data_IF_844121553946
#
_entry.id   IF_844121553946
#
_cell.length_a   1.000
_cell.length_b   1.000
_cell.length_c   1.000
_cell.angle_alpha   90.00
_cell.angle_beta   90.00
_cell.angle_gamma   90.00
#
_symmetry.space_group_name_H-M   'P 1'
#
loop_
_entity.id
_entity.type
_entity.pdbx_description
1 polymer ?
#
# COMPACT_ATOMS: atom_id res chain seq x y z
N UNK A 1 4.68 -1.32 14.08
CA UNK A 1 4.40 -0.69 13.05
C UNK A 1 6.15 -0.31 12.17
N UNK A 2 6.49 -1.42 11.25
CA UNK A 2 8.16 -1.11 10.88
C UNK A 2 8.67 -0.02 10.72
N UNK A 3 10.18 0.73 11.48
CA UNK A 3 10.38 1.50 11.07
C UNK A 3 11.32 1.66 10.02
N UNK A 4 10.68 2.58 9.26
CA UNK A 4 11.08 2.82 7.68
C UNK A 4 12.31 3.75 7.44
N UNK A 5 13.52 3.35 6.87
CA UNK A 5 14.58 3.62 7.19
C UNK A 5 15.40 3.09 5.93
N UNK A 6 16.27 4.38 5.33
CA UNK A 6 16.93 3.97 4.35
C UNK A 6 17.75 4.61 4.55
N UNK A 7 19.10 4.14 4.22
CA UNK A 7 20.39 4.46 4.25
C UNK A 7 21.04 4.99 2.89
N UNK A 8 21.48 6.04 2.67
CA UNK A 8 22.48 6.62 1.86
C UNK A 8 23.97 5.58 1.30
N UNK A 9 24.05 5.55 -0.04
CA UNK A 9 25.12 5.15 0.00
C UNK A 9 25.67 6.12 -1.11
N UNK A 10 27.16 6.18 -1.07
CA UNK A 10 27.97 6.80 -1.90
C UNK A 10 27.26 8.92 -2.65
N UNK A 11 26.73 9.21 -1.44
CA UNK A 11 25.75 10.77 -1.87
C UNK A 11 24.94 10.02 -2.53
N UNK A 12 24.34 9.57 -3.01
CA UNK A 12 23.18 8.89 -4.09
C UNK A 12 21.81 9.13 -3.44
N UNK A 13 21.00 10.60 -3.14
CA UNK A 13 20.44 11.08 -2.04
C UNK A 13 18.88 11.04 -3.14
N UNK A 14 18.89 11.05 -4.27
CA UNK A 14 17.95 11.41 -5.04
C UNK A 14 17.60 9.73 -5.10
N UNK A 15 17.86 8.67 -5.54
CA UNK A 15 17.87 7.07 -5.46
C UNK A 15 17.56 6.59 -4.18
N UNK A 16 18.37 7.52 -2.88
CA UNK A 16 17.67 7.10 -1.38
C UNK A 16 16.23 7.45 -1.40
N UNK A 17 16.14 8.96 -1.85
CA UNK A 17 14.63 9.17 -1.80
C UNK A 17 13.28 8.50 -2.63
N UNK A 18 13.80 7.79 -3.70
CA UNK A 18 13.31 7.18 -4.54
C UNK A 18 12.79 5.78 -3.87
N UNK A 19 13.73 4.90 -3.38
CA UNK A 19 13.54 3.69 -2.38
C UNK A 19 12.26 4.01 -1.14
N UNK A 20 12.39 5.33 -0.39
CA UNK A 20 12.22 5.48 0.56
C UNK A 20 10.34 5.65 0.45
N UNK A 21 10.41 6.10 -0.85
CA UNK A 21 8.72 6.81 -1.23
C UNK A 21 8.40 5.26 -1.81
N UNK A 22 9.19 4.16 -2.36
CA UNK A 22 8.44 3.58 -2.81
C UNK A 22 8.19 2.39 -1.75
N UNK A 23 9.12 2.43 -0.38
CA UNK A 23 9.00 2.07 1.03
C UNK A 23 7.71 2.07 1.36
N UNK A 24 7.34 3.29 1.49
CA UNK A 24 6.18 4.20 2.37
C UNK A 24 4.90 3.99 1.66
N UNK A 25 4.91 3.54 0.21
CA UNK A 25 3.88 3.50 -0.20
C UNK A 25 3.51 1.57 -0.47
N UNK A 26 4.48 0.83 -0.54
CA UNK A 26 4.37 -0.07 -0.30
C UNK A 26 3.79 -0.70 1.12
N UNK A 27 4.19 0.02 2.40
CA UNK A 27 3.50 -0.20 3.50
C UNK A 27 2.12 0.10 4.17
N UNK A 28 1.78 1.08 2.73
CA UNK A 28 0.26 1.24 2.87
C UNK A 28 0.31 2.15 3.37
N UNK A 29 0.70 2.76 4.60
CA UNK A 29 0.42 4.21 4.96
C UNK A 29 -0.11 5.19 4.67
N UNK A 30 -0.07 5.70 3.70
CA UNK A 30 -0.86 6.80 2.67
C UNK A 30 -2.42 5.92 2.72
N UNK A 31 -2.13 5.06 2.53
CA UNK A 31 -4.00 4.26 2.60
C UNK A 31 -4.50 4.46 4.15
N UNK A 32 -3.88 3.71 4.47
CA UNK A 32 -4.16 3.71 6.05
C UNK A 32 -4.75 5.07 6.61
N UNK A 33 -3.69 6.13 6.32
CA UNK A 33 -4.01 7.48 7.06
C UNK A 33 -5.21 8.23 6.08
N UNK A 34 -5.36 7.70 5.00
CA UNK A 34 -6.27 8.26 4.40
C UNK A 34 -7.84 7.70 5.03
N UNK A 35 -7.70 6.26 5.36
CA UNK A 35 -8.92 5.53 5.91
C UNK A 35 -9.14 6.56 7.00
N UNK A 36 -8.47 6.45 7.89
CA UNK A 36 -8.46 6.75 8.66
C UNK A 36 -8.76 8.55 9.60
N UNK A 37 -8.86 9.18 8.39
CA UNK A 37 -9.12 10.70 8.29
C UNK A 37 -10.76 11.25 8.63
N UNK A 38 -11.70 10.22 8.35
CA UNK A 38 -13.13 10.43 9.16
C UNK A 38 -13.79 9.14 9.73
N UNK A 39 -14.41 9.33 10.53
CA UNK A 39 -14.96 8.00 11.42
C UNK A 39 -15.95 7.25 10.39
N UNK A 40 -15.41 5.96 9.73
CA UNK A 40 -16.46 5.00 9.09
C UNK A 40 -17.36 4.40 9.74
N UNK A 41 -18.64 4.56 9.49
CA UNK A 41 -19.88 3.66 10.21
C UNK A 41 -19.30 2.39 9.94
N UNK A 42 -19.63 1.20 11.14
CA UNK A 42 -19.74 -0.03 10.78
C UNK A 42 -19.53 -1.23 9.75
N UNK A 43 -21.08 -0.51 9.11
CA UNK A 43 -21.88 -0.97 7.99
C UNK A 43 -20.66 -0.36 6.81
N UNK A 44 -20.50 0.34 7.07
CA UNK A 44 -19.10 0.93 5.42
C UNK A 44 -18.36 0.03 5.91
N UNK A 45 -17.60 0.33 6.64
CA UNK A 45 -16.36 -0.91 7.27
C UNK A 45 -16.21 -2.07 6.16
N UNK A 46 -17.85 -2.85 6.50
CA UNK A 46 -17.80 -4.27 6.23
C UNK A 46 -18.09 -4.34 4.30
N UNK A 47 -18.64 -2.91 3.88
CA UNK A 47 -18.73 -3.17 2.51
C UNK A 47 -17.31 -2.91 2.01
N UNK A 48 -17.18 -1.89 2.60
CA UNK A 48 -15.73 -1.66 1.77
C UNK A 48 -14.47 -2.68 1.81
N UNK A 49 -14.54 -3.65 3.08
CA UNK A 49 -13.95 -4.43 3.48
C UNK A 49 -13.69 -5.96 2.36
N UNK A 50 -15.03 -6.51 2.02
CA UNK A 50 -15.90 -7.08 0.90
C UNK A 50 -15.45 -6.63 -0.28
N UNK A 51 -15.53 -4.85 -0.96
CA UNK A 51 -15.14 -4.93 -1.89
C UNK A 51 -13.30 -5.07 -2.76
N UNK A 52 -12.91 -4.29 -1.37
CA UNK A 52 -11.43 -4.94 -1.39
C UNK A 52 -11.01 -6.09 -1.72
N UNK A 53 -11.30 -7.30 -0.93
CA UNK A 53 -11.14 -8.52 -1.16
C UNK A 53 -12.06 -8.82 -2.47
N UNK A 54 -12.39 -8.85 -2.98
CA UNK A 54 -13.24 -9.24 -4.18
C UNK A 54 -12.25 -8.60 -5.44
N UNK A 55 -11.69 -7.33 -4.89
CA UNK A 55 -10.79 -6.62 -5.95
C UNK A 55 -9.48 -7.13 -6.32
N UNK A 56 -8.45 -7.66 -5.08
CA UNK A 56 -7.26 -8.53 -5.05
C UNK A 56 -7.64 -9.40 -5.18
N UNK A 57 -8.40 -10.55 -4.99
CA UNK A 57 -8.84 -12.06 -5.97
C UNK A 57 -8.98 -11.84 -7.87
N UNK A 58 -9.56 -10.49 -8.04
CA UNK A 58 -9.16 -10.01 -9.57
C UNK A 58 -8.15 -9.65 -10.12
N UNK A 59 -7.57 -8.78 -9.18
CA UNK A 59 -6.22 -8.54 -9.33
C UNK A 59 -5.04 -9.58 -9.44
N UNK A 60 -5.48 -10.69 -8.17
CA UNK A 60 -4.65 -11.86 -8.37
C UNK A 60 -4.62 -12.45 -9.64
N UNK A 61 -6.15 -13.01 -9.77
CA UNK A 61 -6.29 -14.29 -10.87
C UNK A 61 -5.72 -13.13 -12.41
N UNK A 62 -5.69 -11.63 -12.49
CA UNK A 62 -5.63 -11.51 -13.45
C UNK A 62 -3.79 -11.57 -13.87
N UNK A 63 -3.11 -11.79 -12.43
CA UNK A 63 -1.81 -11.57 -12.88
C UNK A 63 -0.93 -13.24 -13.01
N UNK A 64 -2.20 -14.09 -12.41
CA UNK A 64 -1.31 -15.32 -12.83
C UNK A 64 -2.18 -15.93 -14.37
N UNK A 65 -2.83 -15.61 -14.99
CA UNK A 65 -3.70 -15.36 -16.04
C UNK A 65 -2.53 -14.88 -17.24
N UNK A 66 -1.49 -13.63 -16.83
CA UNK A 66 -0.66 -12.86 -17.68
C UNK A 66 0.85 -13.59 -18.03
N UNK A 67 0.73 -14.83 -16.49
CA UNK A 67 2.19 -15.12 -16.42
C UNK A 67 2.24 -16.87 -17.11
N UNK A 68 0.68 -16.92 -16.94
CA UNK A 68 0.67 -18.30 -18.15
C UNK A 68 0.62 -18.46 -19.69
#
# INVERSE_FOLDING_TARGET
MKEIAVKVYDNDIEKAMRILKKKIQNDGLFKRLKLKKSYEKPSEFRRRKQREALRRERIAAARRSYRR
#
